data_IF_691644091768
#
_entry.id   IF_691644091768
#
_cell.length_a   1.000
_cell.length_b   1.000
_cell.length_c   1.000
_cell.angle_alpha   90.00
_cell.angle_beta   90.00
_cell.angle_gamma   90.00
#
_symmetry.space_group_name_H-M   'P 1'
#
loop_
_entity.id
_entity.type
_entity.pdbx_description
1 polymer ?
#
# COMPACT_ATOMS: atom_id res chain seq x y z
N UNK A 1 -13.99 -3.97 -7.44
CA UNK A 1 -13.54 -4.41 -6.36
C UNK A 1 -13.31 -6.48 -6.37
N UNK A 2 -11.84 -6.59 -6.62
CA UNK A 2 -11.45 -7.58 -6.90
C UNK A 2 -11.74 -8.44 -6.29
N UNK A 3 -11.71 -9.77 -6.49
CA UNK A 3 -11.70 -11.22 -5.89
C UNK A 3 -10.65 -11.55 -5.24
N UNK A 4 -9.82 -10.91 -5.58
CA UNK A 4 -8.32 -11.18 -4.93
C UNK A 4 -7.85 -10.73 -3.88
N UNK A 5 -9.01 -9.56 -3.32
CA UNK A 5 -8.76 -8.93 -2.19
C UNK A 5 -9.24 -9.87 -0.77
N UNK A 6 -10.21 -10.51 -1.01
CA UNK A 6 -10.78 -11.11 0.01
C UNK A 6 -10.79 -12.43 0.17
N UNK A 7 -9.87 -13.25 -0.55
CA UNK A 7 -9.28 -14.58 -0.86
C UNK A 7 -7.96 -14.57 -0.07
N UNK A 8 -7.48 -14.05 -0.05
CA UNK A 8 -5.89 -13.84 0.59
C UNK A 8 -6.05 -13.94 2.13
N UNK A 9 -6.84 -12.83 3.01
CA UNK A 9 -7.08 -12.81 3.95
C UNK A 9 -7.78 -14.53 4.76
N UNK A 10 -8.73 -14.97 3.59
CA UNK A 10 -9.53 -15.61 4.25
C UNK A 10 -8.66 -17.15 4.17
N UNK A 11 -7.55 -17.08 3.38
CA UNK A 11 -6.70 -17.89 3.39
C UNK A 11 -6.11 -18.25 4.45
N UNK A 12 -5.21 -17.03 4.89
CA UNK A 12 -4.76 -16.34 5.51
C UNK A 12 -5.62 -16.90 7.12
N UNK A 13 -6.18 -16.52 7.12
CA UNK A 13 -7.16 -16.79 8.22
C UNK A 13 -7.24 -18.94 8.66
N UNK A 14 -7.71 -19.37 7.15
CA UNK A 14 -7.82 -20.77 7.62
C UNK A 14 -6.17 -21.54 7.76
N UNK A 15 -5.21 -21.35 7.72
CA UNK A 15 -3.83 -21.48 7.55
C UNK A 15 -3.03 -21.20 8.90
N UNK A 16 -3.67 -20.11 9.68
CA UNK A 16 -3.20 -18.97 10.90
C UNK A 16 -4.14 -19.22 11.92
N UNK A 17 -4.52 -19.99 12.67
CA UNK A 17 -6.20 -19.75 13.41
C UNK A 17 -5.93 -17.98 14.49
N UNK A 18 -5.54 -17.27 13.65
CA UNK A 18 -6.07 -16.19 14.34
C UNK A 18 -7.18 -15.75 15.51
N UNK A 19 -7.21 -14.78 16.60
CA UNK A 19 -8.33 -14.46 17.55
C UNK A 19 -9.20 -13.71 16.69
N UNK A 20 -10.69 -13.57 17.12
CA UNK A 20 -11.54 -13.18 16.47
C UNK A 20 -11.02 -11.54 16.90
N UNK A 21 -10.57 -10.98 18.05
CA UNK A 21 -9.72 -9.89 18.03
C UNK A 21 -8.85 -9.35 16.87
N UNK A 22 -7.65 -10.41 16.88
CA UNK A 22 -7.23 -10.11 15.83
C UNK A 22 -7.40 -10.02 14.57
N UNK A 23 -8.38 -10.65 14.01
CA UNK A 23 -8.93 -10.93 12.86
C UNK A 23 -10.01 -9.26 12.40
N UNK A 24 -10.34 -8.75 13.36
CA UNK A 24 -11.76 -7.48 13.64
C UNK A 24 -10.24 -6.17 13.08
N UNK A 25 -9.00 -6.61 14.42
CA UNK A 25 -7.70 -4.72 14.08
C UNK A 25 -7.48 -5.41 12.64
N UNK A 26 -6.91 -6.12 12.45
CA UNK A 26 -6.29 -7.11 10.66
C UNK A 26 -7.41 -6.33 9.83
N UNK A 27 -8.46 -6.57 10.10
CA UNK A 27 -9.78 -6.09 9.40
C UNK A 27 -9.69 -4.55 8.98
N UNK A 28 -10.26 -3.90 10.49
CA UNK A 28 -10.35 -2.66 10.46
C UNK A 28 -8.80 -1.83 9.54
N UNK A 29 -7.64 -2.45 10.07
CA UNK A 29 -6.33 -1.88 9.62
C UNK A 29 -6.48 -1.72 8.61
N UNK A 30 -6.29 -2.82 7.55
CA UNK A 30 -6.62 -2.89 5.98
C UNK A 30 -8.11 -2.15 5.68
N UNK A 31 -8.63 -1.99 6.33
CA UNK A 31 -9.83 -0.87 5.55
C UNK A 31 -9.32 0.17 5.68
N UNK A 32 -8.97 0.71 6.70
CA UNK A 32 -8.50 2.03 6.60
C UNK A 32 -7.62 2.27 5.39
N UNK A 33 -6.39 1.55 5.51
CA UNK A 33 -5.20 1.82 4.58
C UNK A 33 -5.84 1.59 3.13
N UNK A 34 -6.69 0.92 3.02
CA UNK A 34 -7.75 1.05 1.39
C UNK A 34 -8.20 2.29 1.45
N UNK A 35 -9.13 2.72 2.47
CA UNK A 35 -9.91 4.24 2.25
C UNK A 35 -9.11 5.37 2.02
N UNK A 36 -7.92 5.27 2.74
CA UNK A 36 -7.13 6.20 2.71
C UNK A 36 -6.18 6.18 1.03
N UNK A 37 -6.05 5.19 0.59
CA UNK A 37 -5.48 5.08 -0.95
C UNK A 37 -6.25 5.65 -2.27
N UNK A 38 -7.51 5.92 -1.68
CA UNK A 38 -8.53 6.11 -2.44
C UNK A 38 -9.29 7.33 -2.33
N UNK A 39 -8.91 8.12 -1.22
CA UNK A 39 -8.70 9.34 -1.24
C UNK A 39 -8.70 10.19 -1.76
N UNK A 40 -7.75 10.07 -3.03
CA UNK A 40 -7.10 10.99 -3.71
C UNK A 40 -6.11 11.99 -3.32
N UNK A 41 -5.49 11.82 -2.07
CA UNK A 41 -4.15 12.25 -1.08
C UNK A 41 -3.23 11.61 -1.39
N UNK A 42 -2.47 12.75 -2.06
CA UNK A 42 -1.14 12.75 -2.98
C UNK A 42 -0.33 13.09 -1.60
N UNK A 43 0.23 12.13 -0.73
CA UNK A 43 1.20 12.45 0.51
C UNK A 43 2.22 11.55 0.93
N UNK A 44 2.97 11.91 1.28
CA UNK A 44 4.13 10.49 1.44
C UNK A 44 3.70 10.09 2.90
N UNK A 45 2.73 9.11 2.97
CA UNK A 45 2.49 8.29 4.21
C UNK A 45 2.53 7.00 3.59
N UNK A 46 3.78 6.16 4.13
CA UNK A 46 3.84 4.49 4.10
C UNK A 46 3.45 4.23 4.79
N UNK A 47 3.18 2.53 4.60
CA UNK A 47 2.37 1.98 5.17
C UNK A 47 3.09 1.37 6.86
N UNK A 48 2.30 2.10 8.07
CA UNK A 48 2.62 1.96 9.23
C UNK A 48 3.28 0.80 9.60
N UNK A 49 2.98 -0.21 8.82
CA UNK A 49 3.58 -2.06 9.03
C UNK A 49 4.81 -2.13 8.53
N UNK A 50 4.86 -1.91 7.09
CA UNK A 50 6.15 -2.01 6.23
C UNK A 50 6.50 -0.90 5.93
N UNK A 51 6.13 0.54 6.11
CA UNK A 51 7.22 1.43 5.71
C UNK A 51 8.49 1.53 6.40
N UNK A 52 8.32 1.74 7.79
CA UNK A 52 10.06 1.44 8.57
C UNK A 52 10.76 0.32 8.13
N UNK A 53 10.19 -0.65 7.69
CA UNK A 53 11.28 -1.88 7.63
C UNK A 53 11.66 -2.44 5.89
N UNK A 54 10.63 -1.13 4.85
CA UNK A 54 11.19 -1.11 3.21
C UNK A 54 11.35 -0.13 2.96
N UNK A 55 11.40 0.54 3.74
CA UNK A 55 12.32 2.01 2.92
C UNK A 55 13.16 1.96 2.60
N UNK A 56 14.18 1.28 3.55
CA UNK A 56 15.65 1.27 2.50
C UNK A 56 16.31 0.49 1.52
N UNK A 57 14.68 -0.37 1.15
CA UNK A 57 15.00 -1.02 -0.16
C UNK A 57 14.12 -0.28 -1.27
N UNK A 58 13.64 0.91 -0.75
CA UNK A 58 12.53 1.73 -1.36
C UNK A 58 11.37 0.55 -2.19
N UNK A 59 11.04 -0.22 -1.29
CA UNK A 59 9.79 -1.17 -1.60
C UNK A 59 8.90 -0.66 -0.43
N UNK A 60 8.82 0.57 0.10
CA UNK A 60 7.72 1.05 0.85
C UNK A 60 6.79 1.57 -0.03
N UNK A 61 5.41 0.98 -0.06
CA UNK A 61 3.79 1.70 -0.69
C UNK A 61 3.36 2.96 0.27
N UNK A 62 3.80 4.28 -0.38
CA UNK A 62 2.92 5.19 0.13
C UNK A 62 1.43 5.50 -0.35
N UNK A 63 0.30 6.54 0.03
CA UNK A 63 -0.60 6.33 -0.18
C UNK A 63 -0.47 6.98 -1.80
N UNK A 64 0.08 7.75 -2.67
CA UNK A 64 0.05 8.26 -3.96
C UNK A 64 0.32 6.92 -4.49
N UNK A 65 1.40 5.79 -4.05
CA UNK A 65 1.45 4.63 -5.28
C UNK A 65 -0.14 4.10 -5.21
N UNK A 66 -0.58 4.23 -4.27
CA UNK A 66 -2.13 3.26 -4.42
C UNK A 66 -3.10 4.40 -5.16
N UNK A 67 -2.99 5.66 -5.24
CA UNK A 67 -3.87 6.36 -5.74
C UNK A 67 -3.62 6.30 -7.42
N UNK A 68 -1.89 6.46 -7.58
CA UNK A 68 -1.76 5.74 -9.16
C UNK A 68 -2.14 5.46 -9.95
N UNK A 69 -2.10 3.90 -9.13
CA UNK A 69 -2.59 2.27 -9.57
C UNK A 69 -3.94 2.63 -9.87
N UNK A 70 -5.04 3.43 -9.42
CA UNK A 70 -6.05 3.47 -9.79
C UNK A 70 -6.58 4.01 -11.07
N UNK A 71 -5.74 5.11 -11.10
CA UNK A 71 -6.04 7.00 -12.06
C UNK A 71 -5.45 6.56 -13.61
N UNK A 72 -4.78 5.54 -13.63
CA UNK A 72 -4.67 4.71 -14.55
C UNK A 72 -5.26 4.00 -15.97
N UNK A 73 -6.31 3.20 -14.93
CA UNK A 73 -7.16 2.15 -15.21
C UNK A 73 -6.48 0.53 -15.79
N UNK A 74 -7.36 -0.14 -15.67
CA UNK A 74 -7.11 -1.38 -15.64
C UNK A 74 -5.84 -1.93 -16.48
N UNK A 75 -5.82 -1.52 -17.39
CA UNK A 75 -4.85 -1.84 -19.01
C UNK A 75 -3.45 -1.03 -18.49
N UNK A 76 -3.42 0.04 -18.17
CA UNK A 76 -2.11 0.74 -18.31
C UNK A 76 -1.64 1.07 -16.73
N UNK A 77 -2.01 0.32 -15.85
CA UNK A 77 -1.87 0.48 -14.46
C UNK A 77 -0.20 -0.13 -13.78
N UNK A 78 -0.09 0.46 -13.14
CA UNK A 78 1.56 -0.35 -12.17
C UNK A 78 0.82 -0.38 -10.95
N UNK A 79 1.93 -0.26 -9.52
CA UNK A 79 1.96 -0.17 -8.61
C UNK A 79 0.56 -1.38 -8.30
N UNK A 80 0.96 -2.71 -8.56
CA UNK A 80 -0.41 -3.28 -8.03
C UNK A 80 0.08 -4.65 -6.87
N UNK A 81 0.90 -3.76 -5.99
CA UNK A 81 1.12 -4.01 -4.74
C UNK A 81 -0.10 -3.08 -3.55
N UNK A 82 -0.48 -3.90 -2.61
CA UNK A 82 -1.32 -3.34 -2.04
C UNK A 82 -0.57 -2.67 -0.46
N UNK A 83 0.24 -3.57 0.04
CA UNK A 83 1.01 -3.28 1.21
C UNK A 83 2.32 -2.58 0.77
N UNK A 84 2.87 -3.17 -0.41
CA UNK A 84 4.23 -2.99 -0.39
C UNK A 84 5.01 -2.70 -1.75
N UNK A 85 5.60 -2.35 -2.18
CA UNK A 85 5.77 -2.48 -3.61
C UNK A 85 6.83 -3.60 -4.15
N UNK A 86 7.04 -4.37 -2.85
CA UNK A 86 8.12 -5.51 -3.13
C UNK A 86 7.74 -6.49 -4.69
N UNK A 87 6.30 -6.24 -4.94
CA UNK A 87 6.18 -7.22 -5.74
C UNK A 87 6.19 -6.91 -6.88
N UNK A 88 5.78 -5.23 -7.01
CA UNK A 88 6.20 -4.44 -8.07
C UNK A 88 7.33 -4.30 -8.27
N UNK A 89 8.46 -4.18 -7.53
CA UNK A 89 9.96 -4.16 -8.24
C UNK A 89 10.36 -5.18 -8.50
N UNK A 90 9.60 -7.13 -7.98
CA UNK A 90 10.06 -8.19 -8.45
C UNK A 90 9.57 -8.03 -9.73
N UNK A 91 8.52 -7.87 -10.33
CA UNK A 91 8.16 -8.29 -11.44
C UNK A 91 8.11 -6.70 -12.48
N UNK A 92 9.02 -6.01 -12.33
CA UNK A 92 9.32 -4.38 -13.05
C UNK A 92 7.74 -3.52 -13.03
N UNK A 93 6.75 -3.59 -12.72
CA UNK A 93 5.64 -3.21 -12.39
C UNK A 93 5.75 -1.35 -11.68
N UNK A 94 6.69 -1.17 -11.27
CA UNK A 94 6.77 0.25 -10.20
C UNK A 94 6.36 1.38 -11.38
N UNK A 95 5.52 2.16 -10.75
CA UNK A 95 5.36 3.52 -11.54
C UNK A 95 5.96 4.65 -10.61
N UNK A 96 6.60 5.45 -11.33
CA UNK A 96 6.90 6.55 -10.59
C UNK A 96 6.24 7.43 -10.07
N UNK A 97 6.53 7.89 -8.65
CA UNK A 97 5.49 9.20 -7.77
C UNK A 97 5.76 10.55 -8.55
N UNK A 98 4.69 11.22 -8.69
CA UNK A 98 4.33 12.18 -9.07
C UNK A 98 5.09 13.44 -8.38
N UNK A 99 3.86 13.50 -6.80
CA UNK A 99 3.87 14.62 -5.78
C UNK A 99 4.83 14.00 -5.01
N UNK A 100 5.02 13.29 -4.44
CA UNK A 100 5.78 12.28 -3.14
C UNK A 100 7.36 11.69 -3.92
N UNK A 101 7.94 12.01 -4.86
CA UNK A 101 9.39 11.46 -5.28
C UNK A 101 9.96 12.64 -4.32
N UNK A 102 11.42 11.90 -4.03
CA UNK A 102 12.34 12.49 -3.02
C UNK A 102 12.72 13.97 -3.14
N UNK A 103 12.75 14.32 -4.57
CA UNK A 103 12.94 15.81 -4.97
C UNK A 103 11.94 16.67 -4.26
N UNK A 104 10.24 16.35 -3.87
CA UNK A 104 9.34 17.48 -3.83
C UNK A 104 9.57 17.14 -1.67
N UNK A 105 10.29 16.08 -1.51
CA UNK A 105 9.50 15.77 0.09
C UNK A 105 11.07 16.46 0.85
N UNK A 106 10.62 17.97 1.92
CA UNK A 106 11.65 18.10 2.45
C UNK A 106 11.65 17.31 3.92
N UNK A 107 12.60 16.21 3.75
CA UNK A 107 13.12 15.15 5.09
C UNK A 107 13.33 16.16 6.02
N UNK A 108 13.49 17.57 5.96
CA UNK A 108 14.13 18.08 7.65
C UNK A 108 12.50 18.52 8.55
N UNK A 109 11.35 18.34 7.65
CA UNK A 109 10.50 18.53 8.60
C UNK A 109 9.61 17.34 8.84
N UNK A 110 8.86 16.93 10.40
CA UNK A 110 8.57 16.05 10.89
C UNK A 110 7.34 15.76 10.07
N UNK A 111 6.54 14.97 9.88
CA UNK A 111 5.76 14.57 9.15
C UNK A 111 4.58 14.24 10.52
N UNK A 112 4.14 15.13 11.17
CA UNK A 112 3.12 14.97 11.88
C UNK A 112 1.79 14.28 11.58
#
# INVERSE_FOLDING_TARGET
MCIRDRGSPMLAYMLFPLSFDALCMWSLYFGITEYMGHAGLRVYYPTVLTGAFLRPFECELVLEDHDLHHRFGWRDSFNYGKQTKLWDALFGTCGDRIETNDDNIDWSKPVY
#
